data_IF_858468547844
#
_entry.id   IF_858468547844
#
_cell.length_a   1.000
_cell.length_b   1.000
_cell.length_c   1.000
_cell.angle_alpha   90.00
_cell.angle_beta   90.00
_cell.angle_gamma   90.00
#
_symmetry.space_group_name_H-M   'P 1'
#
loop_
_entity.id
_entity.type
_entity.pdbx_description
1 polymer ?
#
# COMPACT_ATOMS: atom_id res chain seq x y z
N UNK A 1 -8.50 -11.65 -32.79
CA UNK A 1 -9.69 -10.83 -32.12
C UNK A 1 -9.80 -10.48 -31.22
N UNK A 2 -10.05 -11.14 -29.56
CA UNK A 2 -10.35 -10.98 -28.44
C UNK A 2 -9.76 -10.22 -28.14
N UNK A 3 -7.73 -9.94 -28.19
CA UNK A 3 -6.88 -9.38 -27.52
C UNK A 3 -7.10 -7.53 -28.02
N UNK A 4 -7.61 -7.41 -28.88
CA UNK A 4 -7.85 -6.03 -30.45
C UNK A 4 -9.06 -5.48 -29.62
N UNK A 5 -10.19 -5.91 -29.18
CA UNK A 5 -11.88 -6.46 -29.11
C UNK A 5 -11.48 -5.85 -27.05
N UNK A 6 -10.26 -6.42 -26.65
CA UNK A 6 -10.43 -5.74 -24.89
C UNK A 6 -9.88 -4.87 -25.07
N UNK A 7 -8.64 -4.51 -26.08
CA UNK A 7 -7.61 -3.39 -25.75
C UNK A 7 -8.88 -1.72 -26.18
N UNK A 8 -9.71 -2.16 -27.62
CA UNK A 8 -10.29 -0.84 -27.60
C UNK A 8 -11.64 -0.81 -26.39
N UNK A 9 -12.15 -1.52 -25.67
CA UNK A 9 -13.09 -1.65 -24.28
C UNK A 9 -12.68 -0.80 -23.87
N UNK A 10 -10.98 -1.59 -23.44
CA UNK A 10 -10.26 -0.97 -22.16
C UNK A 10 -10.28 0.65 -22.65
N UNK A 11 -9.71 1.32 -23.63
CA UNK A 11 -9.51 2.76 -23.94
C UNK A 11 -10.65 3.63 -23.89
N UNK A 12 -11.75 2.98 -24.48
CA UNK A 12 -13.18 3.58 -24.54
C UNK A 12 -13.42 3.58 -22.97
N UNK A 13 -13.42 2.61 -22.15
CA UNK A 13 -14.13 2.74 -20.85
C UNK A 13 -12.90 3.99 -20.02
N UNK A 14 -12.05 3.94 -20.10
CA UNK A 14 -10.63 5.39 -19.96
C UNK A 14 -11.68 6.86 -20.63
N UNK A 15 -11.78 6.95 -22.26
CA UNK A 15 -12.51 7.86 -22.88
C UNK A 15 -13.66 8.42 -22.00
N UNK A 16 -14.34 7.54 -21.98
CA UNK A 16 -16.03 7.78 -21.82
C UNK A 16 -15.63 8.47 -20.14
N UNK A 17 -15.15 7.64 -19.20
CA UNK A 17 -14.96 7.95 -18.20
C UNK A 17 -14.43 9.60 -17.82
N UNK A 18 -13.26 9.96 -18.77
CA UNK A 18 -12.89 10.90 -18.68
C UNK A 18 -13.96 12.01 -18.85
N UNK A 19 -14.75 12.28 -20.48
CA UNK A 19 -16.10 12.67 -20.85
C UNK A 19 -17.08 12.83 -19.77
N UNK A 20 -17.12 11.90 -19.16
CA UNK A 20 -18.34 11.67 -17.93
C UNK A 20 -17.81 12.71 -16.43
N UNK A 21 -16.44 12.69 -16.18
CA UNK A 21 -15.58 13.39 -15.21
C UNK A 21 -16.00 14.85 -15.71
N UNK A 22 -15.47 15.38 -16.77
CA UNK A 22 -15.58 16.56 -17.43
C UNK A 22 -17.09 16.99 -17.48
N UNK A 23 -18.52 16.21 -17.99
CA UNK A 23 -19.63 17.28 -17.78
C UNK A 23 -19.97 16.44 -16.37
N UNK A 24 -19.59 16.22 -15.31
CA UNK A 24 -20.51 16.02 -14.04
C UNK A 24 -19.51 16.44 -12.74
N UNK A 25 -18.82 15.58 -12.27
CA UNK A 25 -17.78 16.11 -11.02
C UNK A 25 -16.66 17.28 -11.28
N UNK A 26 -16.21 17.94 -12.66
CA UNK A 26 -15.32 18.80 -12.27
C UNK A 26 -15.50 20.06 -12.22
N UNK A 27 -16.98 20.49 -12.49
CA UNK A 27 -17.16 21.94 -11.94
C UNK A 27 -17.40 21.90 -10.55
N UNK A 28 -17.77 21.23 -9.34
CA UNK A 28 -17.70 20.87 -7.90
C UNK A 28 -16.23 20.47 -7.37
N UNK A 29 -15.17 20.05 -7.97
CA UNK A 29 -13.83 19.72 -7.89
C UNK A 29 -12.74 20.90 -8.47
N UNK A 30 -13.90 21.67 -9.51
CA UNK A 30 -12.63 22.69 -9.43
C UNK A 30 -12.55 23.62 -8.69
N UNK A 31 -13.86 24.21 -8.07
CA UNK A 31 -13.67 24.94 -6.38
C UNK A 31 -12.71 24.53 -5.58
N UNK A 32 -12.60 23.09 -5.26
CA UNK A 32 -11.61 22.33 -4.23
C UNK A 32 -10.45 22.70 -5.08
N UNK A 33 -9.91 21.98 -6.24
CA UNK A 33 -8.44 22.80 -6.86
C UNK A 33 -7.91 24.38 -6.57
N UNK A 34 -9.10 25.27 -6.49
CA UNK A 34 -8.50 26.32 -6.07
C UNK A 34 -8.19 26.35 -5.40
N UNK A 35 -9.05 25.87 -4.25
CA UNK A 35 -8.79 26.09 -2.72
C UNK A 35 -7.22 25.88 -2.71
N UNK A 36 -6.43 24.48 -2.83
CA UNK A 36 -5.40 23.99 -2.65
C UNK A 36 -4.71 24.76 -3.60
N UNK A 37 -4.78 24.86 -4.83
CA UNK A 37 -3.89 26.02 -5.61
C UNK A 37 -3.08 26.80 -5.08
N UNK A 38 -3.09 27.56 -3.47
CA UNK A 38 -2.32 28.49 -2.93
C UNK A 38 -1.27 27.14 -1.98
N UNK A 39 -1.87 26.22 -1.89
CA UNK A 39 -1.83 25.84 -0.57
C UNK A 39 -2.30 24.70 -0.28
N UNK A 40 -1.76 22.98 -0.37
CA UNK A 40 -2.89 21.81 -0.01
C UNK A 40 -2.61 21.97 1.16
N UNK A 41 -3.46 21.59 2.23
CA UNK A 41 -3.56 21.18 3.86
C UNK A 41 -3.39 19.52 3.86
N UNK A 42 -2.38 19.21 3.75
CA UNK A 42 -1.92 17.85 3.51
C UNK A 42 -2.20 17.37 5.11
N UNK A 43 -3.37 16.11 5.33
CA UNK A 43 -3.58 15.92 6.29
C UNK A 43 -2.69 14.54 6.85
N UNK A 44 -2.37 14.06 5.71
CA UNK A 44 -1.47 12.62 5.72
C UNK A 44 -1.00 12.17 4.57
N UNK A 45 -0.02 10.78 4.56
CA UNK A 45 -0.09 10.17 3.93
C UNK A 45 -0.65 8.81 3.99
N UNK A 46 -1.23 7.95 2.77
CA UNK A 46 -1.95 7.13 2.54
C UNK A 46 -1.27 5.70 1.54
N UNK A 47 -0.78 4.72 2.22
CA UNK A 47 -0.05 3.86 1.58
C UNK A 47 -0.82 2.91 1.58
N UNK A 48 -1.03 1.91 -0.04
CA UNK A 48 -2.09 0.95 0.08
C UNK A 48 -1.55 0.30 -1.38
N UNK A 49 -2.03 -0.63 -1.27
CA UNK A 49 -2.32 -1.67 -2.61
C UNK A 49 -2.75 -1.17 -4.17
N UNK A 50 -1.95 -1.65 -5.12
CA UNK A 50 -2.00 -1.13 -6.28
C UNK A 50 -3.40 -2.27 -6.55
N UNK A 51 -3.77 -3.14 -5.79
CA UNK A 51 -5.08 -3.95 -6.44
C UNK A 51 -6.24 -2.83 -6.81
N UNK A 52 -7.04 -3.42 -7.88
CA UNK A 52 -7.99 -2.82 -8.79
C UNK A 52 -9.44 -2.53 -8.06
N UNK A 53 -9.53 -3.15 -6.94
CA UNK A 53 -10.97 -2.75 -6.01
C UNK A 53 -10.49 -1.73 -4.86
N UNK A 54 -9.27 -1.33 -4.76
CA UNK A 54 -8.89 -0.51 -3.87
C UNK A 54 -8.69 0.94 -4.57
N UNK A 55 -9.91 1.81 -3.88
CA UNK A 55 -10.13 3.26 -4.77
C UNK A 55 -9.73 3.84 -3.49
N UNK A 56 -8.44 4.48 -3.19
CA UNK A 56 -7.81 5.08 -1.64
C UNK A 56 -8.78 6.59 -1.43
N UNK A 57 -9.16 7.36 -2.11
CA UNK A 57 -9.57 8.54 -1.91
C UNK A 57 -11.14 8.37 -1.93
N UNK A 58 -11.81 7.14 -2.58
CA UNK A 58 -13.22 7.17 -1.96
C UNK A 58 -13.45 5.67 -0.73
N UNK A 59 -12.69 5.70 -0.28
CA UNK A 59 -12.40 4.57 0.86
C UNK A 59 -12.27 5.83 1.82
N UNK A 60 -11.27 6.96 2.01
CA UNK A 60 -11.17 8.08 2.76
C UNK A 60 -12.27 9.14 2.78
N UNK A 61 -12.79 8.85 1.60
CA UNK A 61 -13.31 10.37 1.82
C UNK A 61 -12.89 11.65 1.03
N UNK A 62 -11.41 11.60 0.88
CA UNK A 62 -10.33 12.48 0.90
C UNK A 62 -10.40 13.18 -0.49
N UNK A 63 -10.60 14.54 0.19
CA UNK A 63 -10.90 15.70 -1.38
C UNK A 63 -9.24 16.19 -1.55
N UNK A 64 -9.48 16.65 -2.27
CA UNK A 64 -8.10 17.05 -3.20
C UNK A 64 -7.10 18.06 -2.29
N UNK A 65 -5.77 17.44 -2.33
CA UNK A 65 -4.87 18.02 -1.24
C UNK A 65 -5.15 17.86 -0.12
N UNK A 66 -5.61 17.12 0.54
CA UNK A 66 -5.62 16.31 1.59
C UNK A 66 -4.93 15.13 2.04
N UNK A 67 -4.61 14.38 1.08
CA UNK A 67 -4.08 13.19 1.52
C UNK A 67 -3.00 13.32 0.44
N UNK A 68 -1.46 12.74 0.42
CA UNK A 68 -0.64 11.63 -0.26
C UNK A 68 -1.11 10.60 -0.22
N UNK A 69 -1.04 9.48 -1.57
CA UNK A 69 -1.53 7.97 -2.10
C UNK A 69 -0.51 7.92 -2.33
N UNK A 70 0.19 6.91 -1.96
CA UNK A 70 1.21 6.10 -2.79
C UNK A 70 0.89 4.60 -3.01
N UNK A 71 0.82 3.66 -4.05
CA UNK A 71 0.08 2.60 -4.06
C UNK A 71 1.46 1.67 -4.95
N UNK A 72 0.97 0.72 -4.35
CA UNK A 72 2.50 -0.69 -4.23
C UNK A 72 2.32 -1.56 -4.24
N UNK A 73 2.36 -2.82 -4.63
CA UNK A 73 2.38 -3.83 -4.62
C UNK A 73 2.17 -4.99 -3.71
N UNK A 74 3.32 -4.37 -2.48
CA UNK A 74 3.80 -4.50 -1.18
C UNK A 74 4.02 -3.31 -0.28
N UNK A 75 3.72 -2.72 0.42
CA UNK A 75 4.41 -1.27 1.05
C UNK A 75 5.63 -1.64 1.60
N UNK A 76 7.55 -1.23 1.21
CA UNK A 76 8.04 -2.34 1.87
C UNK A 76 8.79 -1.38 2.97
N UNK A 77 8.88 -1.96 3.79
CA UNK A 77 9.55 -1.51 5.17
C UNK A 77 10.94 -1.49 5.30
N UNK A 78 11.99 -1.65 4.25
CA UNK A 78 13.29 -1.69 4.89
C UNK A 78 13.77 -0.18 3.97
N UNK A 79 13.28 0.57 3.64
CA UNK A 79 13.60 2.14 3.08
C UNK A 79 15.22 2.43 3.86
N UNK A 80 15.15 2.30 4.62
CA UNK A 80 16.66 3.10 5.41
C UNK A 80 18.38 2.42 5.67
N UNK A 81 18.01 0.86 5.27
CA UNK A 81 19.33 0.21 5.98
C UNK A 81 19.94 0.14 4.41
N UNK A 82 21.03 1.20 4.12
CA UNK A 82 22.50 0.73 3.52
C UNK A 82 21.88 1.03 1.79
N UNK A 83 20.81 1.22 1.91
CA UNK A 83 20.33 0.96 0.01
C UNK A 83 21.11 2.61 -0.76
N UNK A 84 22.03 2.21 -1.62
CA UNK A 84 22.18 3.10 -2.49
C UNK A 84 21.38 3.60 -3.38
N UNK A 85 20.17 2.62 -3.89
CA UNK A 85 18.67 2.97 -4.50
C UNK A 85 17.92 3.89 -4.08
N UNK A 86 17.57 5.08 -4.52
CA UNK A 86 16.35 6.11 -3.85
C UNK A 86 15.16 5.39 -4.66
N UNK A 87 14.08 4.79 -3.74
CA UNK A 87 12.68 4.45 -4.67
C UNK A 87 11.68 5.32 -4.52
N UNK A 88 10.60 5.28 -5.05
CA UNK A 88 9.78 6.42 -5.22
C UNK A 88 8.79 6.39 -4.10
N UNK A 89 8.95 5.72 -3.28
CA UNK A 89 8.43 5.56 -2.03
C UNK A 89 9.20 6.18 -0.96
N UNK A 90 10.48 6.32 -0.56
CA UNK A 90 11.36 6.80 0.11
C UNK A 90 11.12 8.50 -0.11
N UNK A 91 10.81 9.23 -1.32
CA UNK A 91 10.80 10.33 -1.96
C UNK A 91 9.48 10.84 -1.59
N UNK A 92 8.55 10.11 -1.53
CA UNK A 92 7.13 10.28 -1.02
C UNK A 92 6.87 10.53 0.31
N UNK A 93 7.89 9.76 0.69
CA UNK A 93 7.78 9.63 2.76
C UNK A 93 8.73 11.10 3.17
N UNK A 94 10.25 11.28 2.45
CA UNK A 94 10.46 12.39 2.60
C UNK A 94 9.86 13.35 2.19
N UNK A 95 8.92 13.59 1.46
CA UNK A 95 8.33 14.90 0.69
C UNK A 95 6.68 15.04 1.58
N UNK A 96 6.41 13.76 2.25
CA UNK A 96 4.76 14.29 3.15
C UNK A 96 5.87 14.22 4.50
N UNK A 97 6.50 14.01 5.07
CA UNK A 97 7.08 13.80 6.39
C UNK A 97 8.28 15.00 6.58
N UNK A 98 9.26 15.00 5.85
CA UNK A 98 10.15 15.91 6.00
C UNK A 98 9.89 17.77 5.53
N UNK A 99 9.30 17.58 4.35
CA UNK A 99 8.78 18.61 3.85
C UNK A 99 6.97 19.24 3.49
N UNK A 100 6.30 18.48 3.85
CA UNK A 100 5.03 19.32 4.09
C UNK A 100 4.74 18.35 5.51
N UNK A 101 5.12 18.33 6.77
CA UNK A 101 4.99 17.38 7.75
C UNK A 101 4.02 17.04 8.24
N UNK A 102 3.24 16.07 7.67
CA UNK A 102 1.86 15.62 7.42
C UNK A 102 1.88 14.85 9.40
N UNK A 103 0.82 15.18 9.63
CA UNK A 103 0.63 14.32 11.06
C UNK A 103 0.30 12.90 11.22
N UNK A 104 0.24 12.17 9.59
CA UNK A 104 -0.72 10.79 9.87
C UNK A 104 0.10 10.36 8.93
N UNK A 105 0.62 8.96 9.24
CA UNK A 105 1.16 8.25 7.78
C UNK A 105 -0.01 6.59 8.43
N UNK A 106 -0.47 6.71 7.24
CA UNK A 106 -1.72 4.95 7.54
C UNK A 106 -1.32 4.32 6.31
N UNK A 107 -1.25 2.94 6.66
CA UNK A 107 -1.34 1.94 5.77
C UNK A 107 -2.37 0.91 5.78
N UNK A 108 -2.90 0.60 4.58
CA UNK A 108 -4.18 0.20 4.01
C UNK A 108 -3.66 -1.09 3.18
N UNK A 109 -3.72 -2.15 3.86
CA UNK A 109 -4.14 -3.75 3.04
C UNK A 109 -5.24 -4.21 2.88
N UNK A 110 -5.47 -5.03 2.50
CA UNK A 110 -6.71 -5.65 2.21
C UNK A 110 -6.59 -7.04 1.79
N UNK A 111 -7.89 -7.99 2.55
CA UNK A 111 -8.01 -9.40 2.28
C UNK A 111 -7.72 -10.27 0.66
N UNK A 112 -7.20 -11.29 0.51
CA UNK A 112 -7.12 -11.77 -0.81
C UNK A 112 -6.25 -10.72 -1.73
N UNK A 113 -4.99 -10.42 -1.36
CA UNK A 113 -4.21 -9.76 -2.23
C UNK A 113 -3.22 -10.42 -2.62
N UNK A 114 -3.69 -10.30 -4.38
CA UNK A 114 -2.79 -10.89 -5.22
C UNK A 114 -1.55 -11.14 -4.66
N UNK A 115 -0.44 -10.08 -4.65
CA UNK A 115 1.00 -9.70 -3.94
C UNK A 115 0.88 -10.67 -2.70
N UNK A 116 0.20 -10.68 -1.48
CA UNK A 116 0.47 -11.67 -0.44
C UNK A 116 0.11 -13.13 -1.12
N UNK A 117 -0.80 -13.46 -1.65
CA UNK A 117 -0.98 -14.57 -2.01
C UNK A 117 0.34 -14.68 -2.67
N UNK A 118 0.90 -14.31 -3.65
CA UNK A 118 2.48 -14.62 -4.84
C UNK A 118 3.24 -14.66 -3.24
N UNK A 119 3.46 -13.82 -2.42
CA UNK A 119 4.58 -13.81 -1.51
C UNK A 119 4.35 -15.15 -0.46
N UNK A 120 3.59 -15.72 -0.11
CA UNK A 120 2.57 -16.91 0.39
C UNK A 120 3.62 -17.96 -0.30
N UNK A 121 3.14 -18.05 -1.71
CA UNK A 121 3.94 -19.50 -2.84
C UNK A 121 5.23 -19.05 -2.54
N UNK A 122 6.06 -18.05 -2.59
CA UNK A 122 7.37 -18.24 -3.33
C UNK A 122 8.34 -17.40 -1.54
N UNK A 123 7.11 -17.76 -0.36
CA UNK A 123 8.11 -17.20 0.27
C UNK A 123 9.21 -18.35 1.10
N UNK A 124 9.41 -19.34 0.77
CA UNK A 124 10.76 -20.50 0.82
C UNK A 124 12.16 -20.12 0.33
N UNK A 125 11.48 -19.52 -1.09
CA UNK A 125 12.24 -19.03 -2.08
C UNK A 125 12.78 -17.81 -2.01
N UNK A 126 12.22 -16.86 -1.03
CA UNK A 126 12.91 -15.45 -0.93
C UNK A 126 14.19 -15.07 -1.01
N UNK A 127 14.96 -15.97 -0.87
CA UNK A 127 17.06 -15.80 -1.08
C UNK A 127 17.17 -16.21 -2.40
N UNK A 128 16.23 -16.36 -3.10
CA UNK A 128 16.85 -16.71 -4.46
C UNK A 128 16.57 -15.43 -5.81
N UNK A 129 17.01 -15.08 -6.35
CA UNK A 129 16.71 -13.75 -7.13
C UNK A 129 15.92 -14.66 -8.28
N UNK A 130 15.10 -13.43 -8.84
CA UNK A 130 13.57 -13.64 -9.92
C UNK A 130 13.84 -12.73 -11.15
N UNK A 131 13.88 -13.32 -11.93
CA UNK A 131 13.01 -12.17 -13.28
C UNK A 131 12.05 -12.17 -13.93
N UNK A 132 11.48 -12.32 -13.31
CA UNK A 132 10.04 -11.31 -12.41
C UNK A 132 10.28 -10.00 -11.62
N UNK A 133 10.11 -8.90 -12.68
CA UNK A 133 9.92 -7.77 -11.65
C UNK A 133 8.79 -7.72 -10.51
N UNK A 134 7.79 -8.33 -10.50
CA UNK A 134 7.34 -8.57 -8.97
C UNK A 134 7.67 -9.27 -8.07
N UNK A 135 7.90 -10.77 -8.79
CA UNK A 135 8.52 -11.73 -7.32
C UNK A 135 9.94 -10.62 -7.51
N UNK A 136 10.93 -10.16 -8.00
CA UNK A 136 11.83 -9.59 -7.67
C UNK A 136 11.58 -8.55 -6.76
N UNK A 137 10.59 -7.43 -6.56
CA UNK A 137 10.24 -6.92 -5.88
C UNK A 137 10.05 -7.25 -4.50
N UNK A 138 9.07 -8.41 -4.41
CA UNK A 138 8.56 -9.05 -3.25
C UNK A 138 9.81 -9.55 -2.47
N UNK A 139 10.65 -10.44 -3.05
CA UNK A 139 12.02 -11.00 -2.30
C UNK A 139 12.99 -9.79 -1.84
N UNK A 140 13.30 -8.64 -2.53
CA UNK A 140 13.36 -7.62 -1.90
C UNK A 140 13.28 -6.95 -0.77
N UNK A 141 11.41 -6.75 -0.91
CA UNK A 141 10.78 -5.91 0.33
C UNK A 141 9.90 -6.63 1.44
N UNK A 142 10.15 -8.06 1.43
CA UNK A 142 9.18 -8.91 1.99
C UNK A 142 9.67 -9.92 3.06
N UNK A 143 11.12 -9.71 2.74
CA UNK A 143 12.22 -10.30 3.35
C UNK A 143 11.87 -10.58 4.96
N UNK A 144 11.71 -9.59 6.07
CA UNK A 144 11.15 -9.66 7.61
C UNK A 144 10.16 -9.77 7.40
N UNK A 145 8.98 -9.64 6.36
CA UNK A 145 7.52 -10.52 6.95
C UNK A 145 7.44 -11.58 6.67
N UNK A 146 8.31 -11.85 5.72
CA UNK A 146 8.43 -13.79 5.49
C UNK A 146 8.93 -14.06 6.65
N UNK A 147 10.20 -13.77 7.68
CA UNK A 147 10.55 -14.14 8.45
C UNK A 147 9.72 -13.79 9.83
N UNK A 148 9.35 -13.27 10.09
CA UNK A 148 8.39 -12.94 10.89
C UNK A 148 6.70 -13.83 10.94
N UNK A 149 6.49 -14.29 9.52
CA UNK A 149 5.72 -14.66 8.94
C UNK A 149 5.88 -16.20 10.06
N UNK A 150 6.89 -17.12 9.37
CA UNK A 150 7.54 -18.31 9.39
C UNK A 150 8.27 -18.71 11.00
N UNK A 151 8.42 -17.39 11.92
CA UNK A 151 8.03 -17.53 13.47
C UNK A 151 6.72 -17.87 14.00
N UNK A 152 5.38 -17.05 13.18
CA UNK A 152 4.11 -17.39 14.22
C UNK A 152 4.11 -18.56 13.22
N UNK A 153 3.85 -19.08 12.07
CA UNK A 153 3.77 -20.58 11.23
C UNK A 153 4.34 -21.43 12.17
N UNK A 154 5.81 -21.40 12.74
CA UNK A 154 6.24 -22.49 13.57
C UNK A 154 5.60 -22.88 14.91
N UNK A 155 5.62 -21.03 15.48
CA UNK A 155 5.07 -21.46 16.85
C UNK A 155 2.98 -21.77 16.98
N UNK A 156 2.46 -21.10 15.49
CA UNK A 156 0.65 -21.92 15.73
C UNK A 156 0.26 -20.91 16.33
N UNK A 157 0.41 -20.60 16.84
CA UNK A 157 -0.01 -18.58 17.76
C UNK A 157 -0.09 -17.88 16.66
N UNK A 158 -1.18 -18.01 16.40
CA UNK A 158 -1.89 -16.95 15.26
C UNK A 158 -2.93 -16.07 16.31
N UNK A 159 -2.85 -16.27 17.33
CA UNK A 159 -3.94 -15.68 18.38
C UNK A 159 -2.76 -14.33 18.84
N UNK A 160 -1.52 -14.79 18.76
CA UNK A 160 -0.53 -13.81 19.38
C UNK A 160 -0.55 -12.02 18.80
N UNK A 161 -0.60 -11.52 19.95
CA UNK A 161 -0.40 -9.90 19.72
C UNK A 161 1.05 -9.67 19.37
N UNK A 162 1.49 -8.96 17.80
CA UNK A 162 2.10 -8.25 17.94
C UNK A 162 2.32 -7.05 18.35
N UNK A 163 3.52 -6.41 19.10
CA UNK A 163 3.78 -5.40 19.68
C UNK A 163 5.29 -4.64 18.48
N UNK A 164 4.01 -3.57 18.13
CA UNK A 164 4.89 -2.69 17.22
C UNK A 164 5.43 -1.56 18.36
N UNK A 165 6.87 -1.68 18.28
CA UNK A 165 8.06 -0.79 19.23
C UNK A 165 7.97 0.47 18.06
N UNK A 166 7.71 1.40 18.83
CA UNK A 166 8.78 2.81 17.97
C UNK A 166 9.85 3.04 18.22
N UNK A 167 11.25 3.07 16.98
CA UNK A 167 12.23 3.48 17.19
C UNK A 167 12.41 4.45 18.16
N UNK A 168 11.73 5.63 18.19
CA UNK A 168 12.05 6.07 18.79
C UNK A 168 11.60 7.08 20.56
N UNK A 169 10.35 6.80 20.31
CA UNK A 169 9.41 7.47 21.23
C UNK A 169 8.68 5.78 21.76
N UNK A 170 8.86 4.99 22.87
CA UNK A 170 8.53 3.90 23.50
C UNK A 170 6.89 3.95 24.14
N UNK A 171 6.78 5.37 24.38
CA UNK A 171 5.12 5.73 24.41
C UNK A 171 4.41 5.58 23.34
N UNK A 172 4.71 5.67 21.86
CA UNK A 172 4.07 5.19 20.89
C UNK A 172 3.84 3.48 20.25
N UNK A 173 4.34 2.91 21.21
CA UNK A 173 4.22 1.28 21.19
C UNK A 173 2.89 0.85 20.88
N UNK A 174 2.65 0.17 19.88
CA UNK A 174 0.85 -0.47 20.02
C UNK A 174 1.21 -1.48 19.66
N UNK A 175 -0.38 -2.43 20.19
CA UNK A 175 -0.63 -3.47 20.10
C UNK A 175 -1.42 -3.86 18.91
N UNK A 176 -1.45 -4.89 17.92
CA UNK A 176 -1.80 -5.60 16.97
C UNK A 176 -2.15 -6.64 16.76
N UNK A 177 -3.70 -7.14 16.94
CA UNK A 177 -3.75 -8.68 16.57
C UNK A 177 -3.98 -9.40 15.47
N UNK A 178 -3.19 -10.32 15.54
CA UNK A 178 -3.22 -10.93 14.21
C UNK A 178 -4.36 -11.85 14.22
N UNK A 179 -5.20 -11.76 13.38
CA UNK A 179 -6.57 -13.09 13.22
C UNK A 179 -7.39 -13.51 14.77
N UNK A 180 -7.42 -12.72 15.40
CA UNK A 180 -8.05 -12.97 16.91
C UNK A 180 -8.64 -14.49 17.19
N UNK A 181 -9.43 -14.75 16.25
CA UNK A 181 -10.45 -15.93 15.80
C UNK A 181 -9.62 -16.83 15.42
N UNK A 182 -8.65 -16.66 14.52
CA UNK A 182 -8.23 -17.62 13.90
C UNK A 182 -8.90 -18.23 12.47
N UNK A 183 -9.39 -17.05 11.81
CA UNK A 183 -10.35 -17.29 10.41
C UNK A 183 -9.57 -17.20 9.56
N UNK A 184 -8.92 -16.45 9.30
CA UNK A 184 -8.36 -16.00 8.02
C UNK A 184 -7.17 -16.73 7.22
N UNK A 185 -7.14 -17.29 5.72
CA UNK A 185 -6.20 -18.07 5.16
C UNK A 185 -4.78 -17.53 5.48
N UNK A 186 -3.80 -18.44 5.61
CA UNK A 186 -2.57 -17.84 5.51
C UNK A 186 -1.51 -17.18 5.24
N UNK A 187 -2.21 -16.48 4.05
CA UNK A 187 -1.69 -16.03 2.99
C UNK A 187 -2.52 -14.39 3.69
N UNK A 188 -3.94 -14.30 3.87
CA UNK A 188 -4.18 -13.06 4.61
C UNK A 188 -3.30 -12.66 5.87
N UNK A 189 -3.31 -13.88 6.59
CA UNK A 189 -2.31 -13.70 7.84
C UNK A 189 -0.58 -13.28 7.63
N UNK A 190 -0.43 -13.87 6.52
CA UNK A 190 1.31 -13.42 6.48
C UNK A 190 0.88 -11.50 5.68
N UNK A 191 -0.27 -10.98 5.62
CA UNK A 191 -0.43 -9.55 5.35
C UNK A 191 -0.58 -9.14 6.57
N UNK A 192 -0.47 -9.84 7.73
CA UNK A 192 -0.49 -8.62 9.04
C UNK A 192 0.78 -8.74 9.53
N UNK A 193 1.67 -9.28 9.52
CA UNK A 193 2.60 -9.44 10.14
C UNK A 193 4.07 -8.68 9.55
#
# INVERSE_FOLDING_TARGET
MAAAYAIRKGINRVLDGIMQYRHTLRPSLLEEFKKVALGPSSEGLLLTCVDSRVVASRLTQAAPGQLFIVRNPVPPYDYFENNSIVEGECAVLELACSRNNVPLIAIFDHLDCKTMNLLYRIRNEISIPSKSPLEQWLKTHAVRTVEQFKKLESSGDYKRKLIFTSAQHYEDDFEAFIDSNNEFKHSDKLSQV
#
